data_IF_658076632284
#
_entry.id   IF_658076632284
#
_cell.length_a   1.000
_cell.length_b   1.000
_cell.length_c   1.000
_cell.angle_alpha   90.00
_cell.angle_beta   90.00
_cell.angle_gamma   90.00
#
_symmetry.space_group_name_H-M   'P 1'
#
loop_
_entity.id
_entity.type
_entity.pdbx_description
1 polymer ?
#
# COMPACT_ATOMS: atom_id res chain seq x y z
N UNK A 1 -25.51 -3.54 -20.41
CA UNK A 1 -26.77 -3.75 -19.84
C UNK A 1 -26.70 -2.71 -18.63
N UNK A 2 -27.48 -1.96 -18.28
CA UNK A 2 -27.71 -1.15 -16.96
C UNK A 2 -27.96 -2.67 -15.79
N UNK A 3 -26.81 -2.03 -14.74
CA UNK A 3 -26.61 -2.61 -13.60
C UNK A 3 -27.54 -2.58 -12.41
N UNK A 4 -28.77 -3.83 -12.28
CA UNK A 4 -29.82 -3.89 -11.34
C UNK A 4 -29.82 -4.92 -10.96
N UNK A 5 -30.96 -5.41 -9.47
CA UNK A 5 -30.93 -6.63 -8.86
C UNK A 5 -31.39 -7.21 -9.82
N UNK A 6 -31.89 -6.85 -10.84
CA UNK A 6 -32.66 -8.15 -12.02
C UNK A 6 -31.20 -8.81 -12.69
N UNK A 7 -30.58 -7.91 -13.02
CA UNK A 7 -28.93 -8.59 -13.44
C UNK A 7 -28.38 -8.80 -12.32
N UNK A 8 -28.53 -8.82 -11.22
CA UNK A 8 -27.24 -9.48 -10.62
C UNK A 8 -27.60 -10.23 -9.42
N UNK A 9 -28.93 -10.43 -9.15
CA UNK A 9 -29.53 -11.92 -8.29
C UNK A 9 -29.42 -12.84 -8.96
N UNK A 10 -29.46 -13.42 -10.51
CA UNK A 10 -29.15 -14.39 -10.93
C UNK A 10 -28.06 -14.90 -10.49
N UNK A 11 -27.23 -13.94 -10.91
CA UNK A 11 -25.34 -14.48 -10.58
C UNK A 11 -25.23 -14.88 -9.05
N UNK A 12 -25.98 -13.77 -7.93
CA UNK A 12 -25.63 -14.60 -7.01
C UNK A 12 -25.96 -15.55 -6.83
N UNK A 13 -26.81 -16.22 -7.33
CA UNK A 13 -27.62 -16.93 -6.64
C UNK A 13 -27.03 -18.61 -6.93
N UNK A 14 -26.51 -18.34 -8.25
CA UNK A 14 -25.75 -19.44 -9.15
C UNK A 14 -24.70 -19.71 -7.99
N UNK A 15 -23.61 -18.17 -7.55
CA UNK A 15 -22.47 -18.38 -6.67
C UNK A 15 -23.10 -19.23 -5.57
N UNK A 16 -23.72 -18.48 -5.09
CA UNK A 16 -24.09 -19.48 -3.74
C UNK A 16 -24.44 -20.58 -3.60
N UNK A 17 -24.96 -21.01 -4.97
CA UNK A 17 -25.78 -22.52 -5.15
C UNK A 17 -24.44 -23.62 -5.24
N UNK A 18 -23.64 -22.80 -6.36
CA UNK A 18 -22.12 -23.56 -6.39
C UNK A 18 -21.63 -24.28 -4.68
N UNK A 19 -21.97 -23.83 -3.77
CA UNK A 19 -20.74 -23.36 -2.71
C UNK A 19 -21.36 -24.91 -1.98
N UNK A 20 -20.09 -26.21 -1.42
CA UNK A 20 -20.66 -27.03 -1.29
C UNK A 20 -21.25 -27.00 0.21
N UNK A 21 -22.53 -27.41 0.75
CA UNK A 21 -23.26 -27.52 1.67
C UNK A 21 -22.59 -28.99 2.72
N UNK A 22 -22.57 -29.11 3.44
CA UNK A 22 -22.64 -30.52 4.45
C UNK A 22 -23.27 -31.33 3.84
N UNK A 23 -23.43 -32.72 3.72
CA UNK A 23 -24.59 -33.83 3.59
C UNK A 23 -25.87 -33.54 4.86
N UNK A 24 -26.54 -33.11 4.40
CA UNK A 24 -27.58 -33.58 5.70
C UNK A 24 -28.02 -34.97 6.11
N UNK A 25 -28.09 -34.96 7.77
CA UNK A 25 -28.10 -36.33 8.22
C UNK A 25 -29.01 -37.33 7.88
N UNK A 26 -29.70 -37.10 6.67
CA UNK A 26 -30.64 -37.73 6.13
C UNK A 26 -31.31 -36.75 4.67
N UNK A 27 -31.73 -38.23 3.61
CA UNK A 27 -32.51 -37.37 2.47
C UNK A 27 -31.25 -36.78 1.83
N UNK A 28 -32.15 -36.77 0.30
CA UNK A 28 -30.99 -36.45 -0.45
C UNK A 28 -30.92 -34.93 -0.62
N UNK A 29 -29.60 -34.00 -1.26
CA UNK A 29 -29.49 -33.03 -0.93
C UNK A 29 -29.41 -32.55 -2.67
N UNK A 30 -29.68 -31.34 -3.13
CA UNK A 30 -29.30 -31.35 -4.66
C UNK A 30 -27.90 -30.92 -4.79
N UNK A 31 -27.56 -31.64 -5.77
CA UNK A 31 -26.11 -31.56 -6.19
C UNK A 31 -25.75 -29.86 -6.68
N UNK A 32 -24.81 -29.37 -5.80
CA UNK A 32 -24.70 -28.04 -6.37
C UNK A 32 -24.25 -27.46 -7.60
N UNK A 33 -25.01 -26.46 -7.96
CA UNK A 33 -25.11 -25.61 -8.96
C UNK A 33 -23.33 -25.86 -10.07
N UNK A 34 -23.23 -24.93 -11.26
CA UNK A 34 -22.06 -25.34 -11.77
C UNK A 34 -21.80 -23.88 -11.27
N UNK A 35 -20.43 -23.54 -11.32
CA UNK A 35 -19.60 -22.64 -10.59
C UNK A 35 -19.76 -21.77 -11.76
N UNK A 36 -19.62 -20.49 -11.57
CA UNK A 36 -19.81 -19.53 -12.27
C UNK A 36 -18.84 -19.26 -13.71
N UNK A 37 -19.07 -19.10 -14.50
CA UNK A 37 -18.68 -18.94 -15.96
C UNK A 37 -17.31 -17.75 -15.73
N UNK A 38 -16.68 -17.44 -16.10
CA UNK A 38 -15.37 -16.27 -16.39
C UNK A 38 -16.41 -15.38 -16.52
N UNK A 39 -17.15 -14.91 -18.07
CA UNK A 39 -17.88 -13.88 -18.17
C UNK A 39 -19.15 -13.54 -16.97
N UNK A 40 -19.62 -14.84 -16.58
CA UNK A 40 -20.71 -14.58 -15.05
C UNK A 40 -20.23 -13.66 -14.13
N UNK A 41 -18.89 -14.55 -13.76
CA UNK A 41 -18.01 -13.97 -13.13
C UNK A 41 -17.67 -12.55 -13.27
N UNK A 42 -16.94 -12.22 -13.92
CA UNK A 42 -17.19 -10.80 -14.45
C UNK A 42 -18.10 -9.86 -14.61
N UNK A 43 -19.18 -10.19 -15.12
CA UNK A 43 -20.23 -9.70 -14.56
C UNK A 43 -20.32 -9.31 -13.65
N UNK A 44 -20.55 -10.44 -12.45
CA UNK A 44 -21.10 -9.89 -11.15
C UNK A 44 -19.99 -8.92 -10.64
N UNK A 45 -18.92 -9.00 -10.87
CA UNK A 45 -17.46 -7.75 -10.30
C UNK A 45 -17.98 -6.69 -10.75
N UNK A 46 -18.57 -6.01 -12.51
CA UNK A 46 -18.70 -5.45 -12.51
C UNK A 46 -19.78 -4.52 -11.87
N UNK A 47 -20.49 -4.94 -11.53
CA UNK A 47 -21.73 -4.36 -10.47
C UNK A 47 -21.43 -4.27 -9.56
N UNK A 48 -20.48 -4.40 -8.64
CA UNK A 48 -19.29 -4.37 -7.79
C UNK A 48 -18.65 -3.15 -7.68
N UNK A 49 -18.37 -2.48 -9.02
CA UNK A 49 -17.55 -1.40 -9.37
C UNK A 49 -18.43 -0.03 -9.77
N UNK A 50 -19.74 -0.52 -9.86
CA UNK A 50 -20.35 0.44 -10.38
C UNK A 50 -21.14 1.71 -9.31
N UNK A 51 -20.89 3.04 -9.04
CA UNK A 51 -21.40 3.35 -8.16
C UNK A 51 -22.53 3.56 -7.67
N UNK A 52 -23.70 3.54 -8.99
CA UNK A 52 -25.11 4.19 -8.92
C UNK A 52 -25.69 3.11 -8.30
N UNK A 53 -25.18 1.66 -8.53
CA UNK A 53 -25.71 0.19 -8.14
C UNK A 53 -25.39 0.10 -6.37
N UNK A 54 -23.89 0.27 -6.57
CA UNK A 54 -23.19 0.64 -4.54
C UNK A 54 -24.08 0.87 -4.14
N UNK A 55 -24.47 2.47 -4.12
CA UNK A 55 -24.97 3.43 -3.29
C UNK A 55 -26.20 3.02 -2.89
N UNK A 56 -27.14 2.22 -3.53
CA UNK A 56 -28.84 2.22 -3.53
C UNK A 56 -28.55 1.47 -2.46
N UNK A 57 -29.09 1.68 -0.76
CA UNK A 57 -29.20 0.67 0.14
C UNK A 57 -30.06 -0.39 -0.01
N UNK A 58 -30.77 -0.52 -1.21
CA UNK A 58 -31.73 -1.36 -1.36
C UNK A 58 -30.64 -2.73 -1.91
N UNK A 59 -29.62 -2.26 -2.42
CA UNK A 59 -28.74 -3.40 -2.83
C UNK A 59 -27.87 -4.26 -1.61
N UNK A 60 -27.72 -3.25 -0.61
CA UNK A 60 -26.54 -3.63 0.03
C UNK A 60 -27.32 -5.69 1.05
N UNK A 61 -27.92 -6.08 0.77
CA UNK A 61 -28.06 -7.67 0.93
C UNK A 61 -27.64 -8.27 0.32
N UNK A 62 -28.24 -7.52 -1.27
CA UNK A 62 -27.61 -8.85 -2.24
C UNK A 62 -25.76 -8.38 -2.41
N UNK A 63 -25.42 -7.35 -2.60
CA UNK A 63 -24.03 -6.84 -2.01
C UNK A 63 -23.26 -8.21 -1.76
N UNK A 64 -23.81 -7.99 -0.06
CA UNK A 64 -23.14 -8.46 0.68
C UNK A 64 -22.95 -9.87 0.70
N UNK A 65 -24.08 -10.55 0.23
CA UNK A 65 -24.17 -11.66 0.47
C UNK A 65 -23.38 -12.68 -0.92
N UNK A 66 -22.66 -11.60 -2.11
CA UNK A 66 -22.20 -11.79 -2.84
C UNK A 66 -20.78 -11.87 -2.80
N UNK A 67 -20.49 -10.72 -1.76
CA UNK A 67 -19.18 -10.62 -1.06
C UNK A 67 -18.62 -11.76 -0.21
N UNK A 68 -19.45 -12.14 0.45
CA UNK A 68 -19.42 -13.63 1.25
C UNK A 68 -19.47 -14.45 0.64
N UNK A 69 -20.47 -15.25 -0.78
CA UNK A 69 -20.25 -16.26 -1.24
C UNK A 69 -18.47 -15.89 -1.68
N UNK A 70 -18.01 -14.82 -2.67
CA UNK A 70 -17.21 -14.63 -3.14
C UNK A 70 -16.21 -15.46 -2.37
N UNK A 71 -16.05 -14.71 -0.91
CA UNK A 71 -15.03 -15.10 0.01
C UNK A 71 -14.87 -16.33 0.29
N UNK A 72 -16.11 -17.33 0.41
CA UNK A 72 -16.52 -18.73 1.12
C UNK A 72 -15.86 -20.05 -0.27
N UNK A 73 -16.17 -19.31 -2.02
CA UNK A 73 -15.63 -20.12 -2.93
C UNK A 73 -14.40 -19.48 -3.20
N UNK A 74 -13.63 -18.88 -2.47
CA UNK A 74 -12.06 -18.78 -3.08
C UNK A 74 -12.02 -17.64 -4.12
N UNK A 75 -12.54 -17.58 -5.17
CA UNK A 75 -12.73 -16.75 -5.86
C UNK A 75 -12.38 -15.08 -5.57
N UNK A 76 -12.97 -15.08 -4.50
CA UNK A 76 -12.05 -13.22 -4.65
C UNK A 76 -10.22 -12.80 -4.15
N UNK A 77 -9.92 -14.04 -3.97
CA UNK A 77 -8.57 -14.40 -4.05
C UNK A 77 -7.89 -15.12 -5.24
N UNK A 78 -8.50 -15.34 -6.27
CA UNK A 78 -7.89 -15.61 -7.85
C UNK A 78 -7.07 -14.31 -8.29
N UNK A 79 -6.39 -14.86 -8.70
CA UNK A 79 -5.45 -13.71 -9.40
C UNK A 79 -6.12 -13.00 -10.85
N UNK A 80 -6.94 -13.61 -11.76
CA UNK A 80 -7.66 -13.51 -12.55
C UNK A 80 -8.99 -12.43 -12.10
N UNK A 81 -9.62 -12.90 -11.04
CA UNK A 81 -10.50 -11.63 -10.09
C UNK A 81 -9.54 -10.75 -9.81
N UNK A 82 -8.61 -10.22 -9.37
CA UNK A 82 -7.64 -9.53 -8.93
C UNK A 82 -7.43 -8.70 -9.66
N UNK A 83 -6.65 -9.52 -11.02
CA UNK A 83 -6.47 -8.57 -12.35
C UNK A 83 -7.89 -7.85 -13.02
N UNK A 84 -9.14 -8.66 -13.26
CA UNK A 84 -9.89 -7.63 -13.31
C UNK A 84 -11.03 -6.53 -12.88
N UNK A 85 -10.85 -6.84 -11.18
CA UNK A 85 -11.15 -5.82 -10.79
C UNK A 85 -10.22 -4.71 -10.54
N UNK A 86 -8.64 -4.85 -10.78
CA UNK A 86 -7.79 -3.35 -10.72
C UNK A 86 -8.37 -2.60 -11.74
N UNK A 87 -8.20 -3.48 -13.24
CA UNK A 87 -8.60 -3.12 -14.51
C UNK A 87 -9.71 -2.41 -13.96
N UNK A 88 -11.22 -2.61 -13.99
CA UNK A 88 -12.05 -2.49 -13.70
C UNK A 88 -11.96 -0.82 -12.83
N UNK A 89 -11.37 -0.73 -11.85
CA UNK A 89 -11.39 0.42 -10.64
C UNK A 89 -10.70 1.32 -11.45
N UNK A 90 -9.16 0.72 -12.18
CA UNK A 90 -8.07 2.04 -12.59
C UNK A 90 -9.17 2.92 -14.13
N UNK A 91 -9.71 2.11 -14.43
CA UNK A 91 -10.52 2.96 -15.76
C UNK A 91 -11.29 3.92 -15.33
N UNK A 92 -11.62 3.63 -14.18
CA UNK A 92 -12.87 4.73 -13.72
C UNK A 92 -12.06 5.92 -13.26
N UNK A 93 -10.89 6.14 -12.77
CA UNK A 93 -10.06 6.96 -12.65
C UNK A 93 -9.59 8.20 -13.56
N UNK A 94 -9.75 9.24 -13.53
CA UNK A 94 -9.35 10.23 -14.68
C UNK A 94 -8.21 10.31 -15.18
N UNK A 95 -7.77 9.95 -16.06
CA UNK A 95 -6.42 10.20 -17.03
C UNK A 95 -5.37 10.55 -16.45
N UNK A 96 -3.94 10.00 -15.77
CA UNK A 96 -3.12 10.77 -15.56
C UNK A 96 -2.20 11.00 -16.47
N UNK A 97 -1.68 12.11 -16.76
CA UNK A 97 -0.04 12.46 -17.54
C UNK A 97 0.89 11.85 -17.02
N UNK A 98 1.53 10.98 -17.67
CA UNK A 98 2.86 10.69 -16.94
C UNK A 98 4.08 11.32 -17.78
N UNK A 99 4.66 12.37 -16.92
CA UNK A 99 5.69 13.03 -17.44
C UNK A 99 6.82 12.01 -17.55
N UNK A 100 7.99 12.78 -18.87
CA UNK A 100 9.40 11.83 -18.67
C UNK A 100 10.17 12.37 -17.36
N UNK A 101 10.44 11.11 -17.11
CA UNK A 101 11.87 11.56 -15.99
C UNK A 101 12.97 11.71 -16.15
N UNK A 102 13.58 12.46 -15.73
CA UNK A 102 15.38 12.52 -15.77
C UNK A 102 16.29 11.43 -15.54
N UNK A 103 17.50 11.41 -16.10
CA UNK A 103 17.97 10.06 -16.05
C UNK A 103 19.03 9.94 -14.86
N UNK A 104 18.73 8.80 -14.41
CA UNK A 104 19.77 8.52 -12.93
C UNK A 104 21.08 7.78 -13.44
N UNK A 105 22.05 8.51 -12.06
CA UNK A 105 23.11 7.51 -13.02
C UNK A 105 23.47 6.59 -12.06
N UNK A 106 22.61 6.26 -11.19
CA UNK A 106 22.00 4.77 -10.87
C UNK A 106 21.25 3.41 -11.39
N UNK A 107 20.61 3.98 -12.07
CA UNK A 107 19.25 2.89 -13.20
C UNK A 107 19.34 3.67 -14.50
N UNK A 108 19.10 2.65 -15.09
CA UNK A 108 18.53 2.93 -16.89
C UNK A 108 17.06 2.89 -16.61
N UNK A 109 16.20 2.22 -15.57
CA UNK A 109 15.04 3.04 -15.07
C UNK A 109 14.07 3.78 -15.48
N UNK A 110 13.10 4.60 -15.69
CA UNK A 110 13.08 6.22 -16.02
C UNK A 110 11.53 5.97 -15.65
N UNK A 111 10.92 5.11 -14.28
CA UNK A 111 9.70 5.02 -13.84
C UNK A 111 9.52 5.70 -12.52
N UNK A 112 8.05 5.18 -11.75
CA UNK A 112 7.76 5.36 -10.23
C UNK A 112 7.88 3.75 -9.48
N UNK A 113 7.99 3.90 -8.88
CA UNK A 113 7.59 2.66 -8.17
C UNK A 113 7.10 3.07 -6.82
N UNK A 114 6.51 2.08 -6.11
CA UNK A 114 5.01 1.69 -5.06
C UNK A 114 5.60 1.17 -4.38
N UNK A 115 5.79 1.30 -2.62
CA UNK A 115 6.26 0.68 -1.21
C UNK A 115 4.49 0.60 -0.58
N UNK A 116 3.75 -0.35 -0.62
CA UNK A 116 2.45 -0.34 -0.03
C UNK A 116 2.05 -2.39 0.38
N UNK A 117 1.33 -2.14 1.90
CA UNK A 117 0.98 -3.61 2.06
C UNK A 117 -0.22 -3.44 1.80
N UNK A 118 -0.89 -4.36 2.54
CA UNK A 118 -2.47 -4.86 2.52
C UNK A 118 -3.31 -4.33 3.47
N UNK A 119 -2.13 -3.90 4.75
CA UNK A 119 -3.07 -3.46 6.30
C UNK A 119 -3.14 -4.80 6.53
N UNK A 120 -3.62 -4.54 7.65
CA UNK A 120 -4.76 -5.87 8.30
C UNK A 120 -3.48 -6.96 9.24
N UNK A 121 -2.39 -6.90 9.32
CA UNK A 121 -1.62 -7.66 9.63
C UNK A 121 -1.45 -7.63 11.43
N UNK A 122 -1.94 -6.97 11.97
CA UNK A 122 -2.51 -7.17 13.37
C UNK A 122 -1.25 -6.49 14.54
N UNK A 123 -0.53 -5.88 13.47
CA UNK A 123 1.42 -5.78 14.40
C UNK A 123 1.59 -4.50 14.91
N UNK A 124 0.99 -3.27 14.38
CA UNK A 124 0.87 -2.10 14.86
C UNK A 124 2.20 -1.74 14.97
N UNK A 125 2.94 -1.34 13.44
CA UNK A 125 4.56 -1.41 13.63
C UNK A 125 4.17 0.00 12.90
N UNK A 126 5.19 1.00 13.14
CA UNK A 126 5.78 1.93 12.72
C UNK A 126 5.52 1.93 11.22
N UNK A 127 5.13 3.11 11.07
CA UNK A 127 4.79 3.54 9.52
C UNK A 127 5.48 3.55 8.26
N UNK A 128 6.15 2.69 8.40
CA UNK A 128 7.60 2.54 7.68
C UNK A 128 7.73 2.38 6.30
N UNK A 129 7.11 2.07 5.16
CA UNK A 129 6.92 1.94 4.29
C UNK A 129 6.92 3.71 4.11
N UNK A 130 5.79 4.44 4.44
CA UNK A 130 5.67 5.72 4.20
C UNK A 130 7.17 6.44 4.40
N UNK A 131 7.52 6.24 5.59
CA UNK A 131 8.88 6.84 6.25
C UNK A 131 10.14 6.10 5.30
N UNK A 132 9.81 4.83 4.70
CA UNK A 132 11.31 4.68 3.56
C UNK A 132 10.54 5.54 2.73
N UNK A 133 9.42 5.66 1.79
CA UNK A 133 9.34 6.06 0.58
C UNK A 133 10.08 7.32 0.54
N UNK A 134 10.04 8.30 1.45
CA UNK A 134 11.09 9.48 1.31
C UNK A 134 12.32 9.50 1.55
N UNK A 135 12.92 7.78 2.20
CA UNK A 135 13.95 7.92 2.16
C UNK A 135 14.79 7.62 0.77
N UNK A 136 13.89 6.56 -0.02
CA UNK A 136 14.06 6.13 -1.20
C UNK A 136 14.18 7.26 -2.04
N UNK A 137 13.26 8.44 -2.49
CA UNK A 137 13.05 9.35 -2.82
C UNK A 137 14.07 10.37 -2.55
N UNK A 138 14.80 10.63 -1.63
CA UNK A 138 15.93 10.90 -1.24
C UNK A 138 17.53 10.89 -1.79
N UNK A 139 17.56 9.70 -2.65
CA UNK A 139 18.43 9.45 -3.73
C UNK A 139 18.05 9.86 -5.21
N UNK A 140 19.07 9.93 -5.86
CA UNK A 140 18.92 10.55 -7.07
C UNK A 140 18.69 9.82 -7.92
N UNK A 141 17.52 10.88 -8.50
CA UNK A 141 16.60 9.91 -9.95
C UNK A 141 16.07 9.05 -9.38
N UNK A 142 15.39 8.56 -8.17
CA UNK A 142 14.79 8.18 -7.54
C UNK A 142 13.35 8.42 -7.53
N UNK A 143 12.38 8.03 -8.42
CA UNK A 143 10.78 8.26 -8.17
C UNK A 143 10.12 7.56 -7.60
N UNK A 144 9.66 8.04 -6.21
CA UNK A 144 8.43 7.15 -5.83
C UNK A 144 6.80 8.27 -5.84
N UNK A 145 5.91 7.46 -6.25
CA UNK A 145 4.86 7.25 -6.35
C UNK A 145 3.90 6.44 -5.00
N UNK A 146 3.64 7.01 -4.13
CA UNK A 146 3.16 6.07 -3.49
C UNK A 146 1.33 6.14 -3.16
N UNK A 147 0.97 5.29 -3.23
CA UNK A 147 -0.52 5.34 -2.98
C UNK A 147 -0.79 4.86 -1.53
N UNK A 148 -1.80 5.34 -0.47
CA UNK A 148 -2.37 4.79 0.57
C UNK A 148 -3.56 5.92 1.12
N UNK A 149 -3.55 5.38 2.48
CA UNK A 149 -4.99 5.78 2.91
C UNK A 149 -4.94 5.91 4.52
N UNK A 150 -6.25 6.48 4.77
CA UNK A 150 -5.88 6.35 6.55
C UNK A 150 -6.09 4.65 6.80
N UNK A 151 -5.87 4.72 8.29
CA UNK A 151 -5.31 3.35 8.50
C UNK A 151 -6.54 2.72 8.88
N UNK A 152 -6.97 1.18 8.63
CA UNK A 152 -8.25 0.68 8.96
C UNK A 152 -8.11 -0.68 10.06
N UNK A 153 -7.31 -0.24 10.94
CA UNK A 153 -6.61 -1.31 12.02
C UNK A 153 -5.54 -1.24 13.09
N UNK A 154 -4.34 -0.12 12.22
CA UNK A 154 -3.34 0.27 13.27
C UNK A 154 -3.67 1.49 13.92
N UNK A 155 -2.75 1.91 14.85
CA UNK A 155 -3.18 3.26 15.50
C UNK A 155 -2.80 4.80 14.93
N UNK A 156 -1.96 4.05 13.65
CA UNK A 156 -1.79 5.59 12.95
C UNK A 156 -1.56 4.78 11.63
N UNK A 157 -2.21 5.76 10.30
CA UNK A 157 -1.90 5.01 8.84
C UNK A 157 -0.78 5.86 7.97
N UNK A 158 -0.82 6.02 6.58
CA UNK A 158 0.18 6.63 6.15
C UNK A 158 -0.53 7.91 5.85
N UNK A 159 -1.74 7.85 5.90
CA UNK A 159 -2.30 9.46 5.28
C UNK A 159 -2.49 10.35 6.97
N UNK A 160 -2.97 9.83 7.92
CA UNK A 160 -2.51 10.31 9.61
C UNK A 160 -1.00 10.89 9.52
N UNK A 161 0.20 10.12 9.32
CA UNK A 161 1.28 10.69 9.19
C UNK A 161 1.22 11.97 8.46
N UNK A 162 1.20 11.97 7.22
CA UNK A 162 1.28 12.54 6.21
C UNK A 162 0.54 14.02 6.91
N UNK A 163 -0.80 13.63 7.02
CA UNK A 163 -1.43 15.31 7.80
C UNK A 163 -0.51 15.64 9.57
N UNK A 164 -0.46 15.17 10.63
CA UNK A 164 0.75 15.28 11.07
C UNK A 164 2.01 16.03 10.82
N UNK A 165 2.53 15.71 9.83
CA UNK A 165 3.79 15.93 8.95
C UNK A 165 3.43 17.22 8.40
N UNK A 166 2.13 17.59 7.97
CA UNK A 166 1.53 19.11 7.07
C UNK A 166 1.73 19.09 5.71
N UNK A 167 1.51 18.09 5.44
CA UNK A 167 0.81 17.77 4.33
C UNK A 167 -0.74 18.33 4.13
N UNK A 168 -0.69 19.22 3.14
CA UNK A 168 -2.86 19.07 3.09
C UNK A 168 -3.15 18.36 1.78
N UNK A 169 -3.40 17.08 2.26
CA UNK A 169 -3.73 15.79 1.47
C UNK A 169 -4.98 16.24 1.33
N UNK A 170 -6.47 16.39 1.86
CA UNK A 170 -7.37 17.07 1.28
C UNK A 170 -7.48 18.12 0.50
N UNK A 171 -6.93 19.28 0.85
CA UNK A 171 -7.10 20.32 -0.05
C UNK A 171 -6.31 20.66 -1.34
N UNK A 172 -5.98 19.24 -1.98
CA UNK A 172 -5.01 19.12 -3.35
C UNK A 172 -5.75 18.15 -4.07
N UNK A 173 -7.02 18.80 -4.93
CA UNK A 173 -7.78 17.68 -5.58
C UNK A 173 -7.12 16.67 -6.55
N UNK A 174 -7.30 15.20 -6.78
CA UNK A 174 -6.57 14.19 -7.35
C UNK A 174 -6.02 14.64 -8.65
N UNK A 175 -6.77 15.43 -9.58
CA UNK A 175 -6.07 16.02 -9.93
C UNK A 175 -4.94 16.61 -10.37
N UNK A 176 -4.63 17.82 -9.32
CA UNK A 176 -3.43 18.26 -8.99
C UNK A 176 -2.67 17.90 -8.49
N UNK A 177 -2.82 17.08 -7.53
CA UNK A 177 -2.37 15.79 -7.26
C UNK A 177 -1.42 15.30 -8.12
N UNK A 178 -1.94 14.74 -8.48
CA UNK A 178 -1.09 13.96 -10.14
C UNK A 178 -0.33 14.75 -11.38
N UNK A 179 -0.41 16.29 -10.93
CA UNK A 179 0.75 17.00 -11.75
C UNK A 179 1.84 17.07 -11.14
N UNK A 180 2.30 16.49 -9.80
CA UNK A 180 3.11 16.63 -9.14
C UNK A 180 4.19 15.43 -9.32
N UNK A 181 3.55 14.67 -10.03
CA UNK A 181 4.37 13.32 -10.79
C UNK A 181 5.35 14.24 -11.57
N UNK A 182 6.73 14.05 -11.54
CA UNK A 182 8.02 15.03 -12.06
C UNK A 182 8.32 15.81 -11.93
N UNK A 183 7.75 16.90 -11.06
CA UNK A 183 7.94 18.21 -10.38
C UNK A 183 8.70 17.47 -8.76
N UNK A 184 7.96 16.27 -7.91
CA UNK A 184 8.75 15.82 -6.94
C UNK A 184 9.08 14.19 -7.50
N UNK A 185 10.35 14.32 -6.32
CA UNK A 185 10.97 12.80 -6.46
C UNK A 185 9.88 11.98 -5.73
N UNK A 186 8.95 12.35 -4.68
CA UNK A 186 8.14 11.50 -4.38
C UNK A 186 6.70 12.07 -4.05
N UNK A 187 5.90 11.68 -4.68
CA UNK A 187 4.04 11.62 -4.14
C UNK A 187 3.07 11.15 -3.68
N UNK A 188 2.17 11.55 -3.36
CA UNK A 188 1.69 10.63 -2.55
C UNK A 188 -0.20 10.95 -3.36
N UNK A 189 -0.72 9.53 -3.53
CA UNK A 189 -1.97 9.49 -4.22
C UNK A 189 -2.98 9.34 -3.05
N UNK A 190 -3.79 10.10 -2.42
CA UNK A 190 -4.75 9.67 -1.04
C UNK A 190 -5.59 8.72 -1.62
N UNK A 191 -5.84 7.69 -1.35
CA UNK A 191 -6.84 6.79 -1.88
C UNK A 191 -8.50 6.89 -2.43
N UNK A 192 -9.07 7.42 -1.12
CA UNK A 192 -9.99 8.76 -1.27
C UNK A 192 -10.85 9.10 -2.59
N UNK A 193 -9.25 10.01 -2.84
CA UNK A 193 -9.49 11.13 -3.75
C UNK A 193 -9.50 10.57 -5.22
N UNK A 194 -8.99 9.62 -5.24
CA UNK A 194 -8.78 9.04 -6.77
C UNK A 194 -9.82 7.95 -6.82
N UNK A 195 -10.00 7.31 -5.58
CA UNK A 195 -11.15 5.73 -5.44
C UNK A 195 -12.74 6.17 -5.56
N UNK A 196 -13.19 7.13 -5.96
CA UNK A 196 -14.50 7.46 -5.39
C UNK A 196 -15.80 6.17 -5.52
N UNK A 197 -15.10 5.22 -6.75
CA UNK A 197 -16.22 4.11 -6.45
C UNK A 197 -16.33 3.19 -5.91
N UNK A 198 -14.97 3.05 -4.40
CA UNK A 198 -15.21 2.36 -3.51
C UNK A 198 -15.51 3.13 -2.24
N UNK A 199 -16.35 4.33 -2.30
CA UNK A 199 -16.52 5.23 -1.22
C UNK A 199 -18.14 4.45 -0.67
N UNK A 200 -18.96 3.92 -1.46
CA UNK A 200 -20.30 3.46 -0.98
C UNK A 200 -20.30 1.95 -0.67
N UNK A 201 -19.13 1.60 -0.73
CA UNK A 201 -18.96 -0.02 -0.70
C UNK A 201 -18.63 0.21 0.78
N UNK A 202 -18.02 1.37 1.47
CA UNK A 202 -17.51 1.24 2.89
C UNK A 202 -18.97 1.10 4.16
N UNK A 203 -19.65 1.62 4.64
CA UNK A 203 -20.80 1.11 5.15
C UNK A 203 -21.56 -0.17 5.13
N UNK A 204 -21.31 -0.73 3.47
CA UNK A 204 -21.12 -2.94 3.88
C UNK A 204 -20.35 -3.55 4.23
N UNK A 205 -19.45 -2.93 3.98
CA UNK A 205 -18.11 -3.62 4.63
C UNK A 205 -17.83 -3.62 6.19
N UNK A 206 -18.01 -2.03 6.88
CA UNK A 206 -18.19 -2.10 8.53
C UNK A 206 -19.26 -3.25 8.68
N UNK A 207 -20.12 -3.04 7.91
CA UNK A 207 -21.74 -4.21 8.54
C UNK A 207 -21.18 -5.84 8.13
N UNK A 208 -20.31 -6.21 7.27
CA UNK A 208 -20.35 -7.67 7.46
C UNK A 208 -18.78 -7.67 8.28
N UNK A 209 -18.24 -7.09 8.84
CA UNK A 209 -17.32 -7.17 9.61
C UNK A 209 -16.05 -8.49 9.49
N UNK A 210 -16.14 -8.74 8.11
CA UNK A 210 -14.71 -9.50 8.03
C UNK A 210 -14.50 -9.16 6.50
N UNK A 211 -13.07 -9.74 6.37
CA UNK A 211 -12.09 -8.94 5.25
C UNK A 211 -12.94 -9.63 3.89
N UNK A 212 -12.87 -9.17 2.57
CA UNK A 212 -13.67 -8.80 1.15
C UNK A 212 -12.32 -8.88 0.66
N UNK A 213 -12.54 -9.13 -1.04
CA UNK A 213 -11.24 -8.72 -1.83
C UNK A 213 -11.18 -7.48 -2.22
N UNK A 214 -11.77 -6.44 -1.34
CA UNK A 214 -11.53 -4.73 -1.03
C UNK A 214 -10.68 -4.75 -0.09
N UNK A 215 -10.16 -5.84 0.43
CA UNK A 215 -9.29 -5.51 1.89
C UNK A 215 -7.81 -5.88 0.95
N UNK A 216 -7.88 -6.67 -0.23
CA UNK A 216 -6.63 -6.51 -1.23
C UNK A 216 -6.40 -5.97 -2.24
N UNK A 217 -7.20 -5.21 -2.77
CA UNK A 217 -7.35 -4.53 -3.43
C UNK A 217 -6.35 -3.40 -3.66
N UNK A 218 -6.47 -2.96 -2.53
CA UNK A 218 -6.01 -1.41 -2.28
C UNK A 218 -4.35 -1.24 -3.01
N UNK A 219 -3.33 -2.31 -2.75
CA UNK A 219 -2.10 -1.92 -3.25
C UNK A 219 -2.10 -2.01 -5.03
N UNK A 220 -2.96 -2.97 -5.13
CA UNK A 220 -3.40 -3.10 -7.00
C UNK A 220 -3.35 -1.78 -7.76
N UNK A 221 -4.51 -0.54 -7.19
CA UNK A 221 -4.87 0.08 -7.64
C UNK A 221 -4.30 1.22 -7.67
N UNK A 222 -2.96 1.56 -7.53
CA UNK A 222 -2.33 2.78 -7.48
C UNK A 222 -2.52 3.13 -9.21
N UNK A 223 -3.06 4.64 -9.07
CA UNK A 223 -3.65 5.18 -10.49
C UNK A 223 -2.54 5.64 -11.48
N UNK A 224 -1.19 5.90 -11.10
CA UNK A 224 -0.34 6.00 -11.97
C UNK A 224 0.49 4.86 -12.18
N UNK A 225 0.08 3.82 -11.63
CA UNK A 225 0.14 2.46 -12.56
C UNK A 225 1.67 1.91 -12.69
N UNK A 226 2.49 2.27 -11.32
CA UNK A 226 4.11 1.87 -11.49
C UNK A 226 4.08 0.59 -11.96
N UNK A 227 5.40 0.52 -12.57
CA UNK A 227 5.91 -0.88 -13.26
C UNK A 227 6.43 -1.53 -12.57
N UNK A 228 7.36 -0.95 -10.91
CA UNK A 228 8.56 -1.50 -10.16
C UNK A 228 7.10 -1.06 -8.27
N UNK A 229 7.62 -2.06 -7.95
CA UNK A 229 7.10 -1.79 -6.38
C UNK A 229 7.97 -2.45 -5.07
N UNK A 230 7.49 -2.30 -4.00
CA UNK A 230 7.42 -3.37 -3.07
C UNK A 230 5.78 -3.52 -2.39
N UNK A 231 5.40 -4.93 -2.57
CA UNK A 231 4.17 -4.87 -2.11
C UNK A 231 4.44 -6.14 -0.93
N UNK A 232 3.43 -5.59 0.48
CA UNK A 232 3.06 -6.02 1.47
C UNK A 232 2.14 -6.74 1.54
N UNK A 233 2.02 -8.11 1.83
CA UNK A 233 0.88 -8.88 2.45
C UNK A 233 0.98 -9.58 3.82
N UNK A 234 -0.06 -9.53 4.43
CA UNK A 234 -0.43 -9.86 6.01
C UNK A 234 0.02 -11.62 5.79
N UNK A 235 -0.61 -12.36 5.10
CA UNK A 235 -0.13 -13.25 4.93
C UNK A 235 0.60 -14.43 3.66
N UNK A 236 1.51 -15.54 3.88
CA UNK A 236 2.16 -15.96 2.52
C UNK A 236 1.39 -16.61 1.82
N UNK A 237 0.33 -16.95 2.20
CA UNK A 237 -0.94 -17.69 1.14
C UNK A 237 -1.29 -16.51 -0.04
N UNK A 238 -1.18 -15.16 0.21
CA UNK A 238 -1.40 -14.41 -0.70
C UNK A 238 0.03 -13.67 -1.49
N UNK A 239 0.93 -13.85 -0.96
CA UNK A 239 1.64 -13.98 -1.88
C UNK A 239 2.48 -14.51 -3.23
N UNK A 240 2.20 -15.88 -3.61
CA UNK A 240 1.71 -15.99 -5.17
C UNK A 240 0.86 -15.65 -5.71
N UNK A 241 -0.27 -15.27 -5.01
CA UNK A 241 -1.62 -14.50 -5.76
C UNK A 241 -1.31 -13.21 -6.11
N UNK A 242 -0.57 -12.60 -5.25
CA UNK A 242 -0.33 -11.03 -5.52
C UNK A 242 0.83 -11.15 -6.83
N UNK A 243 2.21 -12.39 -6.55
CA UNK A 243 2.98 -11.86 -7.64
C UNK A 243 2.22 -12.70 -9.37
N UNK A 244 1.35 -13.34 -8.72
CA UNK A 244 0.93 -13.79 -10.41
C UNK A 244 -0.34 -12.98 -10.85
N UNK A 245 -0.49 -12.06 -9.81
CA UNK A 245 -1.84 -10.60 -10.91
C UNK A 245 -0.97 -10.42 -11.58
N UNK A 246 0.07 -9.82 -10.32
CA UNK A 246 1.16 -8.72 -11.04
C UNK A 246 1.72 -9.02 -12.24
N UNK A 247 2.32 -10.23 -12.72
CA UNK A 247 2.27 -11.21 -14.11
C UNK A 247 1.65 -10.63 -14.93
N UNK A 248 0.25 -11.31 -14.73
CA UNK A 248 -0.99 -11.14 -14.94
C UNK A 248 -1.32 -9.60 -16.24
N UNK A 249 -0.91 -8.51 -14.96
CA UNK A 249 -1.10 -7.64 -15.39
C UNK A 249 -0.16 -6.45 -16.31
N UNK A 250 1.10 -7.41 -16.45
CA UNK A 250 2.22 -6.91 -17.22
C UNK A 250 3.20 -6.10 -16.56
N UNK A 251 3.16 -6.43 -15.39
CA UNK A 251 4.23 -5.45 -14.49
C UNK A 251 5.55 -6.01 -15.02
N UNK A 252 6.26 -4.93 -14.54
CA UNK A 252 7.80 -5.18 -14.96
C UNK A 252 8.79 -5.86 -13.85
N UNK A 253 9.00 -5.31 -12.55
CA UNK A 253 9.59 -6.00 -11.19
C UNK A 253 8.98 -5.78 -9.85
N UNK A 254 8.51 -6.51 -9.43
CA UNK A 254 8.16 -6.58 -8.02
C UNK A 254 8.81 -7.50 -7.00
N UNK A 255 8.55 -7.22 -5.96
CA UNK A 255 8.63 -7.99 -4.50
C UNK A 255 7.57 -7.78 -4.15
N UNK A 256 6.58 -8.85 -4.16
CA UNK A 256 5.86 -9.42 -3.08
C UNK A 256 6.20 -9.99 -1.38
N UNK A 257 6.07 -9.11 -0.89
CA UNK A 257 6.69 -9.70 0.44
C UNK A 257 5.71 -9.71 1.45
N UNK A 258 6.22 -10.89 2.52
CA UNK A 258 5.71 -11.30 3.97
C UNK A 258 6.19 -11.78 4.87
N UNK A 259 6.88 -11.10 6.05
CA UNK A 259 7.01 -11.39 7.21
C UNK A 259 6.54 -12.89 7.82
N UNK A 260 7.34 -14.05 8.36
CA UNK A 260 6.77 -14.99 8.46
C UNK A 260 6.07 -15.23 9.99
N UNK A 261 5.83 -13.74 10.50
CA UNK A 261 5.49 -13.64 11.74
C UNK A 261 3.80 -13.01 11.07
N UNK A 262 3.27 -13.19 10.02
CA UNK A 262 2.21 -12.07 8.89
C UNK A 262 2.68 -10.70 9.00
N UNK A 263 3.82 -10.49 9.04
CA UNK A 263 3.88 -8.80 8.53
C UNK A 263 3.91 -8.70 6.99
N UNK A 264 2.75 -7.16 6.81
CA UNK A 264 2.88 -6.99 5.10
C UNK A 264 4.28 -6.05 4.90
N UNK A 265 5.38 -6.35 5.74
CA UNK A 265 6.71 -5.50 5.23
C UNK A 265 7.64 -6.38 5.41
N UNK A 266 8.96 -6.17 5.06
CA UNK A 266 9.66 -7.07 5.31
C UNK A 266 10.62 -6.91 6.66
N UNK A 267 10.43 -8.19 7.31
CA UNK A 267 10.16 -8.06 8.97
C UNK A 267 11.75 -7.65 9.00
N UNK A 268 11.82 -6.69 10.52
CA UNK A 268 12.83 -6.85 10.75
C UNK A 268 13.42 -7.92 12.03
N UNK A 269 12.60 -8.06 12.27
CA UNK A 269 12.94 -9.63 13.51
C UNK A 269 13.36 -10.57 13.02
N UNK A 270 13.09 -11.25 12.01
CA UNK A 270 13.49 -12.26 11.05
C UNK A 270 13.36 -12.63 9.59
N UNK A 271 12.91 -13.92 9.47
CA UNK A 271 12.98 -14.51 7.92
C UNK A 271 11.60 -13.57 7.08
N UNK A 272 11.83 -13.22 5.86
CA UNK A 272 10.85 -12.58 4.84
C UNK A 272 10.59 -13.61 3.74
N UNK A 273 8.77 -14.03 3.63
CA UNK A 273 9.09 -14.71 2.14
C UNK A 273 8.92 -13.46 1.22
N UNK A 274 9.76 -13.76 -0.06
CA UNK A 274 9.71 -12.99 -1.26
C UNK A 274 9.06 -14.12 -2.53
N UNK A 275 8.19 -13.05 -2.87
CA UNK A 275 8.18 -13.35 -4.49
C UNK A 275 8.22 -12.30 -5.34
N UNK A 276 9.77 -12.23 -6.14
CA UNK A 276 9.90 -11.21 -6.49
C UNK A 276 9.41 -11.85 -8.35
N UNK A 277 8.68 -10.72 -9.10
CA UNK A 277 8.23 -10.66 -10.20
C UNK A 277 9.21 -10.13 -10.78
N UNK A 278 10.11 -10.71 -11.92
CA UNK A 278 11.19 -9.94 -13.06
C UNK A 278 10.74 -10.14 -14.09
N UNK A 279 10.70 -9.28 -15.17
CA UNK A 279 10.54 -9.66 -16.30
C UNK A 279 9.17 -10.79 -16.57
N UNK A 280 9.03 -10.85 -16.19
CA UNK A 280 7.51 -12.34 -16.64
C UNK A 280 7.84 -13.74 -16.04
N UNK A 281 9.27 -13.67 -15.19
CA UNK A 281 9.79 -14.60 -14.28
C UNK A 281 9.23 -14.57 -12.80
N UNK A 282 8.14 -15.62 -12.45
CA UNK A 282 8.24 -15.40 -11.02
C UNK A 282 9.20 -16.09 -9.95
N UNK A 283 10.04 -15.52 -8.62
CA UNK A 283 11.09 -16.54 -7.96
C UNK A 283 10.35 -16.07 -6.70
N UNK A 284 10.36 -17.51 -6.12
CA UNK A 284 10.04 -17.50 -4.67
C UNK A 284 11.41 -17.78 -3.55
N UNK A 285 11.64 -16.71 -2.50
CA UNK A 285 13.06 -16.59 -1.71
C UNK A 285 12.90 -16.30 -0.72
N UNK A 286 13.10 -16.32 0.34
CA UNK A 286 13.50 -15.74 1.74
C UNK A 286 15.06 -15.00 1.77
N UNK A 287 14.30 -13.61 2.39
CA UNK A 287 15.15 -12.55 2.81
C UNK A 287 15.05 -12.87 4.00
N UNK A 288 16.38 -12.09 5.11
CA UNK A 288 16.63 -11.57 5.76
C UNK A 288 17.45 -10.26 6.28
N UNK A 289 17.18 -9.28 7.24
CA UNK A 289 17.97 -7.99 7.42
C UNK A 289 19.52 -8.18 7.51
N UNK A 290 20.16 -9.31 7.51
CA UNK A 290 21.17 -9.50 7.18
C UNK A 290 21.94 -9.61 5.85
N UNK A 291 20.66 -9.78 5.02
CA UNK A 291 21.15 -10.09 3.51
C UNK A 291 20.79 -8.23 2.88
N UNK A 292 20.67 -7.64 3.98
CA UNK A 292 21.02 -6.36 3.21
C UNK A 292 21.58 -5.70 4.32
N UNK A 293 22.89 -6.32 4.76
CA UNK A 293 23.75 -5.39 5.83
C UNK A 293 23.05 -4.65 7.35
N UNK A 294 21.72 -5.53 7.90
CA UNK A 294 21.33 -4.53 8.56
C UNK A 294 21.26 -5.90 9.79
N UNK A 295 21.15 -5.42 11.16
CA UNK A 295 21.04 -6.01 12.27
C UNK A 295 19.33 -6.20 12.21
N UNK A 296 19.18 -7.43 13.10
CA UNK A 296 17.71 -8.01 13.53
C UNK A 296 17.17 -7.03 14.81
N UNK A 297 16.42 -7.25 14.44
CA UNK A 297 15.07 -5.85 15.95
C UNK A 297 14.08 -6.70 15.74
N UNK A 298 14.01 -7.21 16.77
CA UNK A 298 12.20 -8.23 17.56
C UNK A 298 11.61 -6.31 17.33
N UNK A 299 9.80 -7.12 17.19
CA UNK A 299 8.99 -6.43 16.54
C UNK A 299 8.37 -5.07 17.28
N UNK A 300 8.61 -5.74 18.87
CA UNK A 300 8.43 -4.45 20.48
C UNK A 300 9.25 -3.64 20.00
N UNK A 301 10.44 -3.49 19.17
CA UNK A 301 11.72 -1.83 19.64
C UNK A 301 10.98 -1.23 18.12
N UNK A 302 10.34 -1.51 17.21
CA UNK A 302 9.62 -0.89 16.01
C UNK A 302 7.99 -0.53 15.98
N UNK A 303 7.65 -0.83 16.99
CA UNK A 303 5.93 -0.35 17.38
C UNK A 303 5.79 1.34 16.91
N UNK A 304 4.42 0.82 16.52
CA UNK A 304 3.70 2.61 16.31
C UNK A 304 3.63 3.08 17.62
N UNK A 305 3.25 4.63 17.48
CA UNK A 305 2.72 5.21 18.25
C UNK A 305 1.98 6.42 17.69
N UNK A 306 1.07 6.97 18.41
CA UNK A 306 0.11 8.05 17.72
C UNK A 306 0.69 8.48 16.26
N UNK A 307 -0.42 9.15 14.96
CA UNK A 307 0.63 9.61 13.80
C UNK A 307 1.16 10.79 14.25
N UNK A 308 1.14 11.70 15.29
CA UNK A 308 1.66 12.76 15.90
C UNK A 308 3.23 12.86 16.38
N UNK A 309 3.31 10.95 17.35
CA UNK A 309 4.49 10.87 17.95
C UNK A 309 5.49 10.16 16.69
N UNK A 310 4.58 9.39 15.67
CA UNK A 310 5.69 8.89 14.61
C UNK A 310 5.68 10.05 13.21
N UNK A 311 5.39 11.41 13.42
CA UNK A 311 5.66 12.05 12.66
C UNK A 311 7.01 12.77 13.52
N UNK A 312 6.76 12.77 14.71
CA UNK A 312 8.40 13.34 15.33
C UNK A 312 9.23 11.94 15.08
N UNK A 313 9.26 10.90 15.42
CA UNK A 313 10.48 10.11 15.20
C UNK A 313 10.60 10.57 13.47
N UNK A 314 9.58 10.59 12.48
CA UNK A 314 10.19 10.82 10.90
C UNK A 314 11.18 12.09 11.38
N UNK A 315 10.54 13.14 11.20
CA UNK A 315 11.99 14.07 11.56
C UNK A 315 12.81 13.82 12.45
N UNK A 316 13.09 13.35 13.63
CA UNK A 316 13.76 13.17 14.27
C UNK A 316 14.93 12.86 13.44
N UNK A 317 14.18 11.20 13.02
CA UNK A 317 15.57 10.42 12.06
C UNK A 317 15.65 11.38 10.62
N UNK A 318 15.09 11.86 10.14
CA UNK A 318 15.65 13.00 8.58
C UNK A 318 16.51 14.02 9.22
N UNK A 319 16.34 14.26 10.47
CA UNK A 319 17.52 15.50 10.73
C UNK A 319 18.87 14.92 11.80
N UNK A 320 18.55 14.34 12.19
CA UNK A 320 19.59 13.63 13.13
C UNK A 320 21.38 13.51 12.62
N UNK A 321 21.39 14.00 10.98
CA UNK A 321 22.28 13.54 10.42
C UNK A 321 23.84 12.19 10.30
N UNK A 322 23.04 11.47 11.48
CA UNK A 322 23.91 10.42 11.90
C UNK A 322 23.52 9.36 12.16
N UNK A 323 23.55 8.09 12.91
CA UNK A 323 23.26 6.91 13.05
C UNK A 323 22.87 7.18 14.84
N UNK A 324 21.58 6.64 14.63
CA UNK A 324 20.90 6.63 16.32
C UNK A 324 22.14 5.91 16.94
N UNK A 325 21.73 6.28 18.24
CA UNK A 325 22.85 5.44 19.16
C UNK A 325 21.61 3.77 19.73
N UNK A 326 22.11 3.09 19.65
CA UNK A 326 21.79 1.53 20.35
C UNK A 326 20.76 1.87 21.57
N UNK A 327 19.80 1.21 21.58
CA UNK A 327 19.12 1.63 22.84
C UNK A 327 17.76 2.55 22.87
N UNK A 328 17.00 1.96 23.49
CA UNK A 328 16.06 2.95 24.30
C UNK A 328 16.42 4.49 24.37
N UNK A 329 15.60 5.18 23.90
CA UNK A 329 15.40 6.81 24.62
C UNK A 329 15.44 6.68 26.14
N UNK A 330 16.13 7.30 26.93
CA UNK A 330 16.31 7.22 28.27
C UNK A 330 15.11 7.62 28.92
N UNK A 331 14.70 9.14 28.06
CA UNK A 331 14.37 10.30 28.15
C UNK A 331 13.31 10.76 26.84
N UNK A 332 11.88 11.46 27.35
CA UNK A 332 11.30 11.92 26.40
C UNK A 332 11.70 12.56 25.47
N UNK A 333 11.64 12.75 23.87
CA UNK A 333 12.54 13.41 22.83
C UNK A 333 11.61 14.58 22.57
N UNK A 334 11.80 16.25 22.47
CA UNK A 334 10.93 16.78 21.74
C UNK A 334 11.60 16.91 20.15
N UNK A 335 10.64 17.19 19.49
CA UNK A 335 11.21 17.46 18.56
C UNK A 335 10.83 18.84 17.69
N UNK A 336 11.64 19.64 17.34
CA UNK A 336 11.32 20.96 16.93
C UNK A 336 10.57 20.71 15.18
N UNK A 337 9.25 21.28 15.27
CA UNK A 337 8.88 21.68 14.08
C UNK A 337 8.31 22.74 13.22
N UNK A 338 9.18 23.85 13.05
CA UNK A 338 8.96 25.18 12.71
C UNK A 338 8.08 25.36 11.51
N UNK A 339 7.39 24.20 10.80
CA UNK A 339 6.40 24.59 9.46
C UNK A 339 5.11 24.23 9.97
N UNK A 340 4.21 25.27 9.83
CA UNK A 340 3.11 24.97 9.63
C UNK A 340 1.89 24.38 9.41
N UNK A 341 1.40 23.94 10.32
CA UNK A 341 0.13 22.77 9.80
C UNK A 341 0.83 21.41 9.77
N UNK A 342 2.18 21.73 10.77
CA UNK A 342 2.77 20.08 11.54
C UNK A 342 2.48 20.06 12.82
N UNK A 343 2.31 18.73 13.03
CA UNK A 343 1.29 18.75 14.46
C UNK A 343 2.03 17.21 14.94
N UNK A 344 3.38 17.38 15.70
CA UNK A 344 4.14 17.04 16.71
C UNK A 344 3.83 16.52 17.97
N UNK A 345 3.98 15.75 18.45
CA UNK A 345 4.36 14.90 19.81
C UNK A 345 5.53 15.07 20.04
N UNK A 346 6.15 14.53 21.74
CA UNK A 346 7.36 14.09 22.00
C UNK A 346 7.44 12.92 21.17
N UNK A 347 8.86 12.63 21.62
CA UNK A 347 9.23 10.60 21.30
C UNK A 347 9.27 10.20 22.39
N UNK A 348 8.55 9.15 22.97
CA UNK A 348 8.62 8.77 24.03
C UNK A 348 9.97 7.79 24.98
N UNK A 349 9.90 8.19 26.03
CA UNK A 349 10.97 7.18 26.47
C UNK A 349 10.71 5.87 26.34
N UNK A 350 11.77 5.09 26.36
CA UNK A 350 11.52 3.65 25.43
C UNK A 350 11.52 3.52 23.95
N UNK A 351 11.80 4.46 23.32
CA UNK A 351 11.40 4.51 22.26
C UNK A 351 13.21 4.02 21.49
N UNK A 352 13.35 2.82 20.86
CA UNK A 352 14.35 2.97 19.89
C UNK A 352 14.40 3.40 18.86
N UNK A 353 15.30 4.60 18.41
CA UNK A 353 15.47 4.73 17.45
C UNK A 353 16.25 4.19 16.49
N UNK A 354 17.03 3.88 16.83
CA UNK A 354 18.02 2.59 15.81
C UNK A 354 17.50 1.90 15.34
N UNK A 355 16.44 1.05 15.98
CA UNK A 355 15.63 -0.09 15.19
C UNK A 355 14.65 0.46 14.44
N UNK A 356 13.92 1.23 14.13
CA UNK A 356 12.96 1.93 13.36
C UNK A 356 13.89 3.11 12.37
N UNK A 357 15.48 3.23 12.68
CA UNK A 357 16.26 3.48 11.68
C UNK A 357 16.57 2.39 10.84
N UNK A 358 16.82 1.39 11.22
CA UNK A 358 17.84 0.00 10.46
C UNK A 358 16.53 -0.52 9.95
N UNK A 359 15.13 -0.39 10.49
CA UNK A 359 13.73 -0.47 9.85
C UNK A 359 13.26 0.08 8.85
N UNK A 360 13.54 1.43 9.02
CA UNK A 360 13.45 2.38 7.48
C UNK A 360 13.97 1.82 6.45
N UNK A 361 15.43 1.89 6.90
CA UNK A 361 16.82 1.40 6.06
C UNK A 361 16.64 -0.04 4.76
N UNK A 362 15.75 -0.68 5.22
CA UNK A 362 15.43 -2.11 5.03
C UNK A 362 14.05 -1.79 4.07
N UNK A 363 13.23 -1.40 4.33
CA UNK A 363 12.08 -1.07 3.43
C UNK A 363 12.73 -0.29 2.18
N UNK A 364 13.51 1.20 2.13
CA UNK A 364 13.98 1.66 1.20
C UNK A 364 14.97 1.06 0.44
N UNK A 365 15.79 -0.14 1.14
CA UNK A 365 16.76 -0.32 0.19
C UNK A 365 16.09 -1.59 -0.49
N UNK A 366 14.93 -2.44 -0.44
CA UNK A 366 14.24 -3.34 -1.04
C UNK A 366 13.31 -2.36 -2.32
N UNK A 367 12.89 -0.97 -1.89
CA UNK A 367 12.39 -0.30 -3.03
C UNK A 367 13.79 0.25 -4.11
N UNK A 368 14.52 1.11 -3.21
CA UNK A 368 15.56 1.14 -4.40
C UNK A 368 16.33 -0.27 -5.48
N UNK A 369 16.04 -1.28 -4.59
CA UNK A 369 16.76 -2.43 -5.49
C UNK A 369 15.46 -2.75 -6.52
N UNK A 370 13.98 -2.53 -6.25
CA UNK A 370 13.19 -2.86 -7.14
C UNK A 370 13.37 -2.15 -8.32
N UNK A 371 13.57 -0.90 -7.62
CA UNK A 371 13.93 0.21 -8.66
C UNK A 371 15.24 0.32 -9.90
N UNK A 372 15.85 -0.61 -9.46
CA UNK A 372 17.32 -1.03 -10.04
C UNK A 372 18.51 0.13 -9.56
N UNK A 373 18.31 0.15 -8.43
CA UNK A 373 19.43 0.99 -7.86
C UNK A 373 20.47 -0.32 -6.91
N UNK A 374 21.74 0.73 -6.92
CA UNK A 374 22.34 -0.66 -6.17
C UNK A 374 23.03 -1.66 -7.26
N UNK A 375 22.84 -2.00 -8.29
CA UNK A 375 23.32 -2.64 -9.49
C UNK A 375 22.93 -4.20 -8.49
N UNK A 376 21.81 -4.18 -8.53
CA UNK A 376 21.16 -5.54 -7.65
C UNK A 376 22.10 -5.87 -6.64
N UNK A 377 22.54 -5.67 -5.61
CA UNK A 377 23.19 -6.12 -4.52
C UNK A 377 22.09 -4.99 -3.14
N UNK A 378 21.39 -5.70 -2.31
CA UNK A 378 20.98 -4.76 -1.41
C UNK A 378 21.71 -4.43 -0.51
N UNK A 379 22.84 -4.73 0.09
CA UNK A 379 23.69 -4.30 0.41
C UNK A 379 23.98 -2.39 0.26
N UNK A 380 24.27 -2.54 -0.91
CA UNK A 380 24.54 -1.18 -1.43
C UNK A 380 23.32 -0.10 -2.04
N UNK A 381 22.17 -0.98 -2.19
CA UNK A 381 20.76 -0.09 -1.68
C UNK A 381 20.62 0.77 0.07
N UNK A 382 21.29 -0.39 0.54
CA UNK A 382 21.42 0.32 1.83
C UNK A 382 22.10 1.06 2.26
N UNK A 383 22.99 1.32 1.71
CA UNK A 383 23.90 2.27 1.79
C UNK A 383 23.73 3.69 1.08
N UNK A 384 22.89 3.39 0.01
CA UNK A 384 22.41 4.96 -0.72
C UNK A 384 21.08 5.21 0.04
N UNK A 385 20.48 4.30 0.79
CA UNK A 385 19.01 4.99 1.63
C UNK A 385 19.53 5.77 3.04
N UNK A 386 21.13 4.95 3.40
CA UNK A 386 21.79 5.70 4.52
C UNK A 386 22.21 7.18 4.60
N UNK A 387 22.87 6.70 2.69
CA UNK A 387 23.44 8.39 2.64
C UNK A 387 22.29 9.43 2.50
N UNK A 388 21.28 9.24 1.91
CA UNK A 388 19.53 9.93 1.58
C UNK A 388 19.16 10.35 3.05
N UNK A 389 19.35 9.36 4.47
CA UNK A 389 19.21 9.86 5.79
C UNK A 389 20.17 10.92 6.29
N UNK A 390 21.11 10.09 6.33
CA UNK A 390 22.48 11.56 6.70
C UNK A 390 22.51 12.63 6.01
N UNK A 391 22.77 12.47 5.12
CA UNK A 391 22.97 13.23 4.05
C UNK A 391 21.79 14.47 3.53
N UNK A 392 20.35 14.33 4.23
CA UNK A 392 19.25 15.40 4.87
C UNK A 392 18.38 15.12 3.27
N UNK A 393 18.66 14.01 2.55
CA UNK A 393 17.99 13.90 1.16
C UNK A 393 16.35 13.39 1.66
N UNK A 394 15.99 12.33 2.33
CA UNK A 394 15.07 12.26 3.35
C UNK A 394 14.28 13.50 3.61
N UNK A 395 14.78 14.34 3.89
CA UNK A 395 14.20 15.54 4.64
C UNK A 395 13.98 16.56 3.03
N UNK A 396 14.65 16.42 2.80
CA UNK A 396 14.79 17.52 1.02
C UNK A 396 13.48 17.21 0.27
N UNK A 397 13.18 15.86 0.34
CA UNK A 397 12.32 15.10 -0.26
C UNK A 397 10.64 15.43 0.50
N UNK A 398 10.64 15.31 1.52
CA UNK A 398 9.31 15.71 2.25
C UNK A 398 9.03 16.86 2.43
N UNK A 399 10.37 17.76 2.52
CA UNK A 399 9.91 19.47 2.65
C UNK A 399 9.60 19.71 1.17
N UNK A 400 10.16 19.22 0.09
CA UNK A 400 9.87 19.26 -1.05
C UNK A 400 8.21 19.22 -1.85
N UNK A 401 8.25 17.92 -1.03
CA UNK A 401 6.04 17.84 -1.95
C UNK A 401 5.52 18.38 -1.14
N UNK A 402 5.62 18.59 0.23
CA UNK A 402 4.71 19.51 1.42
C UNK A 402 4.83 21.16 0.49
N UNK A 403 6.24 21.33 0.36
CA UNK A 403 5.72 23.17 -0.15
C UNK A 403 5.00 23.03 -1.78
N UNK A 404 4.98 22.00 -2.71
CA UNK A 404 4.33 21.86 -3.98
C UNK A 404 3.10 21.75 -3.54
N UNK A 405 2.68 20.94 -2.31
CA UNK A 405 1.44 20.72 -1.80
C UNK A 405 0.42 21.76 -1.21
N UNK A 406 0.82 22.61 -0.49
CA UNK A 406 0.59 23.59 -0.01
C UNK A 406 0.70 25.27 -0.78
N UNK A 407 1.32 25.26 -1.79
CA UNK A 407 1.35 25.90 -3.25
C UNK A 407 -0.01 25.64 -4.28
N UNK A 408 -0.13 24.65 -4.20
CA UNK A 408 -1.05 23.94 -4.58
C UNK A 408 -3.03 24.07 -4.38
N UNK A 409 -2.68 23.72 -3.03
CA UNK A 409 -3.85 23.89 -1.48
C UNK A 409 -3.88 25.45 -1.30
N UNK A 410 -3.08 26.54 -2.00
CA UNK A 410 -3.41 27.78 -1.91
C UNK A 410 -3.85 28.81 -2.98
N UNK A 411 -4.06 27.96 -4.16
CA UNK A 411 -4.84 28.51 -5.36
C UNK A 411 -6.11 27.35 -5.68
N UNK A 412 -6.93 28.04 -4.49
CA UNK A 412 -8.48 27.76 -4.44
C UNK A 412 -8.97 28.65 -6.24
N UNK A 413 -9.86 28.72 -7.01
CA UNK A 413 -10.45 29.46 -8.24
C UNK A 413 -11.26 30.45 -7.30
N UNK A 414 -11.28 31.56 -7.37
CA UNK A 414 -12.32 32.11 -6.42
C UNK A 414 -13.50 31.80 -7.36
N UNK A 415 -15.17 31.44 -6.63
CA UNK A 415 -16.49 30.89 -6.57
C UNK A 415 -16.86 31.60 -8.10
#
# INVERSE_FOLDING_TARGET
MPHSLATFKPLVSQLVQSLAVPPPPSGKMRSPAALLTQDQLEALLLHLTDVDFTSNPAHFAQIGAALTALRMSGLDREPSTLVFMRHSFLEQVAPIALPELPASPHTDYRGWVDIVGTGGDGQDTFNVSTTASFVAAGVEGMHVCKHGGKASSSSSGSAELLFSLGLPLLDVPATQAATLLGQSACTFFLAPLFHRAMMPLAPIRSALGFPTLFNILGPLMNPARPQRGVYGVHSSGLGPVYAETLQRAGMEHFWVVCGQEGLDEISPAGPTDVWELRNGVIEHRIVTPEDFGLPLHPLEEVRSGTAAQNAAVVLELFTLGKEPAPGPLTEARTVSAAVPGTHVAEIPAGTYLRALWDYTLLQAAALLYVAGHGGGDPCRCTALARESLIGGGAMRALTHLRTLMHQLSSFQPCP
#
